data_IF_775591093826
#
_entry.id   IF_775591093826
#
_cell.length_a   1.000
_cell.length_b   1.000
_cell.length_c   1.000
_cell.angle_alpha   90.00
_cell.angle_beta   90.00
_cell.angle_gamma   90.00
#
_symmetry.space_group_name_H-M   'P 1'
#
loop_
_entity.id
_entity.type
_entity.pdbx_description
1 polymer ?
#
# COMPACT_ATOMS: atom_id res chain seq x y z
N UNK A 1 -27.15 12.75 19.16
CA UNK A 1 -25.39 12.68 19.35
C UNK A 1 -24.84 11.47 19.00
N UNK A 2 -24.39 10.87 17.34
CA UNK A 2 -24.25 9.83 17.31
C UNK A 2 -23.09 9.33 17.56
N UNK A 3 -23.04 8.34 17.80
CA UNK A 3 -21.67 7.48 18.34
C UNK A 3 -20.80 7.61 17.09
N UNK A 4 -19.45 8.14 16.90
CA UNK A 4 -18.60 7.59 15.49
C UNK A 4 -18.41 6.01 15.93
N UNK A 5 -18.68 5.70 14.88
CA UNK A 5 -18.26 4.23 14.53
C UNK A 5 -16.45 4.52 14.55
N UNK A 6 -15.88 3.88 16.11
CA UNK A 6 -14.54 4.17 15.50
C UNK A 6 -13.97 3.76 14.49
N UNK A 7 -13.53 4.36 13.64
CA UNK A 7 -13.29 3.35 12.04
C UNK A 7 -12.62 2.36 12.25
N UNK A 8 -12.76 1.08 11.73
CA UNK A 8 -12.07 -0.04 11.67
C UNK A 8 -10.62 0.15 11.38
N UNK A 9 -10.49 1.18 10.48
CA UNK A 9 -8.87 1.68 10.08
C UNK A 9 -8.01 2.16 11.30
N UNK A 10 -8.80 2.92 12.45
CA UNK A 10 -8.10 3.32 13.11
C UNK A 10 -7.41 2.20 14.83
N UNK A 11 -8.32 1.18 14.71
CA UNK A 11 -8.27 -0.08 15.65
C UNK A 11 -7.07 -0.85 14.48
N UNK A 12 -7.37 -0.72 13.66
CA UNK A 12 -6.42 -1.53 12.86
C UNK A 12 -4.62 -1.12 12.90
N UNK A 13 -4.85 0.79 12.78
CA UNK A 13 -3.70 1.32 13.31
C UNK A 13 -3.10 1.38 14.63
N UNK A 14 -3.89 0.88 15.93
CA UNK A 14 -3.79 0.39 17.05
C UNK A 14 -2.54 -0.96 17.43
N UNK A 15 -2.50 -1.86 16.28
CA UNK A 15 -2.32 -3.11 16.36
C UNK A 15 -0.71 -2.93 15.11
N UNK A 16 -0.68 -2.00 14.81
CA UNK A 16 0.87 -1.64 14.01
C UNK A 16 2.40 -2.15 14.88
N UNK A 17 2.61 -1.59 15.80
CA UNK A 17 3.76 -1.88 16.71
C UNK A 17 3.66 -3.62 17.19
N UNK A 18 2.35 -3.97 17.45
CA UNK A 18 2.35 -5.36 17.38
C UNK A 18 2.60 -6.27 16.44
N UNK A 19 2.26 -5.66 14.99
CA UNK A 19 2.52 -6.73 13.75
C UNK A 19 3.65 -6.50 13.44
N UNK A 20 4.50 -4.79 13.66
CA UNK A 20 6.13 -5.02 13.07
C UNK A 20 6.88 -5.63 14.19
N UNK A 21 6.63 -5.84 15.59
CA UNK A 21 7.14 -6.86 16.28
C UNK A 21 7.19 -8.16 15.81
N UNK A 22 5.93 -8.74 15.52
CA UNK A 22 5.59 -10.14 14.77
C UNK A 22 6.60 -10.64 13.62
N UNK A 23 6.27 -9.37 12.60
CA UNK A 23 7.59 -9.33 11.34
C UNK A 23 8.96 -9.82 11.81
N UNK A 24 9.62 -9.05 12.30
CA UNK A 24 10.38 -8.55 13.49
C UNK A 24 11.20 -10.10 13.88
N UNK A 25 9.82 -10.52 14.64
CA UNK A 25 9.89 -12.12 15.08
C UNK A 25 10.06 -13.18 13.99
N UNK A 26 9.64 -13.05 13.17
CA UNK A 26 9.26 -14.37 12.27
C UNK A 26 10.92 -14.44 11.26
N UNK A 27 10.70 -13.19 10.91
CA UNK A 27 12.57 -12.45 10.17
C UNK A 27 13.46 -13.52 11.18
N UNK A 28 13.33 -13.80 12.19
CA UNK A 28 14.24 -14.31 13.42
C UNK A 28 14.90 -15.82 13.66
N UNK A 29 13.39 -16.37 13.73
CA UNK A 29 13.15 -17.11 14.00
C UNK A 29 13.86 -18.80 12.80
N UNK A 30 14.43 -19.42 13.48
CA UNK A 30 15.15 -20.26 12.58
C UNK A 30 14.60 -21.40 12.19
N UNK A 31 13.36 -21.30 12.64
CA UNK A 31 12.45 -22.81 12.47
C UNK A 31 11.21 -22.35 11.52
N UNK A 32 10.96 -21.26 11.49
CA UNK A 32 10.42 -21.01 10.22
C UNK A 32 10.17 -20.67 9.28
N UNK A 33 9.46 -21.02 7.90
CA UNK A 33 9.55 -21.46 6.84
C UNK A 33 10.52 -20.37 6.40
N UNK A 34 11.29 -20.70 4.98
CA UNK A 34 12.56 -19.36 4.43
C UNK A 34 11.79 -18.74 3.90
N UNK A 35 10.69 -18.94 3.26
CA UNK A 35 9.64 -17.86 2.20
C UNK A 35 8.98 -17.03 3.44
N UNK A 36 8.56 -17.59 4.46
CA UNK A 36 7.87 -16.57 5.82
C UNK A 36 8.95 -15.64 6.43
N UNK A 37 10.14 -15.68 6.78
CA UNK A 37 11.59 -14.92 6.71
C UNK A 37 11.67 -13.60 5.79
N UNK A 38 11.87 -14.40 4.54
CA UNK A 38 12.19 -13.33 3.31
C UNK A 38 11.44 -12.63 3.47
N UNK A 39 9.53 -13.06 3.03
CA UNK A 39 8.18 -12.00 3.84
C UNK A 39 8.13 -11.29 4.41
N UNK A 40 8.74 -11.31 5.46
CA UNK A 40 8.59 -10.52 7.18
C UNK A 40 9.89 -9.68 6.68
N UNK A 41 10.70 -9.96 6.18
CA UNK A 41 12.07 -8.85 5.99
C UNK A 41 11.63 -7.67 4.83
N UNK A 42 11.47 -8.29 3.46
CA UNK A 42 11.01 -7.33 2.43
C UNK A 42 9.65 -6.47 3.27
N UNK A 43 8.47 -6.76 3.84
CA UNK A 43 7.77 -6.59 4.24
C UNK A 43 8.22 -4.99 5.34
N UNK A 44 9.20 -5.14 6.15
CA UNK A 44 9.95 -3.95 6.83
C UNK A 44 10.56 -2.84 5.81
N UNK A 45 11.62 -3.72 4.67
CA UNK A 45 12.23 -3.16 3.65
C UNK A 45 11.27 -1.96 3.55
N UNK A 46 10.22 -2.45 2.85
CA UNK A 46 9.06 -1.78 1.96
C UNK A 46 8.86 -0.36 2.65
N UNK A 47 8.35 -0.68 4.01
CA UNK A 47 8.01 0.46 4.77
C UNK A 47 8.58 1.71 5.41
N UNK A 48 10.35 0.96 5.75
CA UNK A 48 11.55 1.72 5.71
C UNK A 48 12.08 2.36 4.80
N UNK A 49 11.89 1.97 3.78
CA UNK A 49 12.82 2.30 2.35
C UNK A 49 11.99 2.70 1.39
N UNK A 50 10.67 2.38 1.71
CA UNK A 50 9.76 2.35 -0.04
C UNK A 50 9.72 1.77 -0.59
N UNK A 51 8.68 1.07 -1.72
CA UNK A 51 9.57 0.07 -2.82
C UNK A 51 9.63 1.08 -3.68
N UNK A 52 10.80 -0.10 -4.67
CA UNK A 52 11.20 -0.06 -5.77
C UNK A 52 10.61 1.38 -6.75
N UNK A 53 10.92 2.14 -7.24
CA UNK A 53 10.46 3.11 -8.07
C UNK A 53 9.76 2.29 -9.19
N UNK A 54 8.46 2.31 -9.05
CA UNK A 54 7.38 1.87 -10.43
C UNK A 54 7.72 2.35 -11.36
N UNK A 55 8.22 2.28 -12.54
CA UNK A 55 8.01 3.26 -14.13
C UNK A 55 6.59 3.60 -14.07
N UNK A 56 5.99 4.58 -14.60
CA UNK A 56 4.64 4.98 -14.82
C UNK A 56 5.73 5.24 -16.25
N UNK A 57 4.48 4.14 -16.96
CA UNK A 57 5.10 3.93 -18.63
C UNK A 57 3.45 4.19 -19.29
N UNK A 58 3.37 4.62 -20.11
CA UNK A 58 2.39 4.83 -21.57
C UNK A 58 1.80 3.58 -21.62
N UNK A 59 0.40 3.26 -22.11
CA UNK A 59 -0.22 2.62 -22.32
C UNK A 59 0.04 1.37 -23.10
N UNK A 60 1.14 1.49 -23.89
CA UNK A 60 1.99 -0.12 -24.36
C UNK A 60 3.45 -0.16 -23.91
N UNK A 61 3.67 0.15 -22.46
CA UNK A 61 4.94 0.40 -22.15
C UNK A 61 6.11 1.10 -22.25
N UNK A 62 5.73 1.93 -22.95
CA UNK A 62 6.92 3.19 -23.65
C UNK A 62 6.60 4.41 -24.03
N UNK A 63 7.46 5.28 -23.18
CA UNK A 63 7.14 6.18 -22.68
C UNK A 63 6.65 6.80 -21.74
N UNK A 64 6.59 8.11 -21.34
CA UNK A 64 6.02 8.59 -20.31
C UNK A 64 4.45 8.73 -20.04
N UNK A 65 4.23 8.65 -19.39
CA UNK A 65 2.42 8.62 -18.70
C UNK A 65 1.84 9.89 -18.93
N UNK A 66 1.51 9.77 -19.67
CA UNK A 66 0.26 11.31 -20.14
C UNK A 66 -0.99 11.19 -19.52
N UNK A 67 -0.76 12.41 -18.62
CA UNK A 67 -1.58 12.48 -17.76
C UNK A 67 -3.03 13.66 -18.70
N UNK A 68 -4.49 13.03 -18.97
CA UNK A 68 -5.11 13.99 -19.51
C UNK A 68 -6.37 14.52 -18.63
N UNK A 69 -6.48 15.98 -18.18
CA UNK A 69 -7.33 16.44 -16.82
C UNK A 69 -8.47 16.43 -17.85
N UNK A 70 -9.60 16.44 -17.91
CA UNK A 70 -10.87 16.63 -18.49
C UNK A 70 -11.75 17.11 -17.19
N UNK A 71 -12.39 18.39 -17.40
CA UNK A 71 -13.58 18.99 -16.98
C UNK A 71 -14.84 18.57 -17.52
N UNK A 72 -15.51 17.98 -16.77
CA UNK A 72 -17.14 17.41 -16.55
C UNK A 72 -18.07 18.64 -16.99
N UNK A 73 -17.67 19.56 -17.11
CA UNK A 73 -18.64 20.69 -17.16
C UNK A 73 -19.16 21.31 -18.41
N UNK A 74 -18.51 20.30 -19.96
CA UNK A 74 -19.13 20.64 -21.09
C UNK A 74 -19.76 19.30 -21.64
N UNK A 75 -20.48 18.98 -20.77
CA UNK A 75 -21.81 17.75 -21.38
C UNK A 75 -23.04 18.90 -22.03
N UNK A 76 -22.71 19.04 -23.36
CA UNK A 76 -23.64 19.36 -23.99
C UNK A 76 -24.88 18.00 -22.89
N UNK A 77 -26.06 18.87 -23.05
CA UNK A 77 -27.30 17.86 -22.24
C UNK A 77 -27.49 17.21 -23.99
N UNK A 78 -27.65 16.02 -24.41
CA UNK A 78 -28.15 15.38 -25.21
C UNK A 78 -29.80 15.71 -25.65
N UNK A 79 -29.64 16.77 -26.53
CA UNK A 79 -30.82 16.92 -27.38
C UNK A 79 -31.73 15.45 -27.76
#
# INVERSE_FOLDING_TARGET
>A
MAKAKTDIRSLARTHTEAAVKTLVGIMNQPKAQPAARVAAANALLDRGWGKAAQPLTGEDGEGPLVIQVVKFADCPSAE
#
